data_IF_086718215230
#
_entry.id   IF_086718215230
#
_cell.length_a   1.000
_cell.length_b   1.000
_cell.length_c   1.000
_cell.angle_alpha   90.00
_cell.angle_beta   90.00
_cell.angle_gamma   90.00
#
_symmetry.space_group_name_H-M   'P 1'
#
loop_
_entity.id
_entity.type
_entity.pdbx_description
1 polymer ?
#
# COMPACT_ATOMS: atom_id res chain seq x y z
N UNK A 1 -4.67 34.99 42.81
CA UNK A 1 -3.66 34.69 43.48
C UNK A 1 -3.39 33.58 43.40
N UNK A 2 -2.93 32.69 41.92
CA UNK A 2 -3.05 31.22 42.20
C UNK A 2 -1.72 30.58 42.45
N UNK A 3 -1.54 29.82 43.25
CA UNK A 3 -0.50 28.78 43.66
C UNK A 3 -0.57 26.98 43.51
N UNK A 4 -0.43 26.60 42.43
CA UNK A 4 -0.22 25.18 42.50
C UNK A 4 1.29 24.19 43.07
N UNK A 5 1.53 23.28 43.35
CA UNK A 5 2.40 22.94 43.90
C UNK A 5 3.09 22.50 42.04
N UNK A 6 4.48 22.12 42.54
CA UNK A 6 5.49 21.62 41.51
C UNK A 6 5.34 20.66 41.42
N UNK A 7 5.29 19.87 40.79
CA UNK A 7 5.17 18.23 39.82
C UNK A 7 6.93 18.19 39.21
N UNK A 8 7.68 17.69 39.84
CA UNK A 8 8.99 17.36 38.82
C UNK A 8 8.73 15.97 37.65
N UNK A 9 9.50 16.08 36.89
CA UNK A 9 10.21 15.37 36.13
C UNK A 9 10.45 14.28 36.27
N UNK A 10 10.00 12.87 35.74
CA UNK A 10 10.69 11.68 35.76
C UNK A 10 10.16 11.26 34.67
N UNK A 11 11.42 11.24 33.44
CA UNK A 11 11.00 10.35 32.70
C UNK A 11 11.35 9.17 32.63
N UNK A 12 10.02 8.04 32.32
CA UNK A 12 10.77 6.55 32.34
C UNK A 12 9.70 5.79 31.05
N UNK A 13 9.53 6.60 29.95
CA UNK A 13 8.60 5.62 28.92
C UNK A 13 9.13 5.69 27.40
N UNK A 14 10.17 4.45 28.27
CA UNK A 14 10.69 3.37 27.83
C UNK A 14 9.38 3.21 26.72
N UNK A 15 9.43 3.96 25.48
CA UNK A 15 8.72 3.17 24.06
C UNK A 15 9.56 1.65 23.53
N UNK A 16 9.47 0.54 23.52
CA UNK A 16 10.49 -0.02 22.94
C UNK A 16 10.32 -0.03 21.66
N UNK A 17 11.14 -0.28 21.42
CA UNK A 17 11.79 0.06 19.63
C UNK A 17 11.01 -1.21 19.45
N UNK A 18 10.09 -1.18 18.94
CA UNK A 18 9.42 -2.03 17.75
C UNK A 18 10.29 -2.24 16.71
N UNK A 19 10.77 -4.07 17.06
CA UNK A 19 11.40 -4.54 15.83
C UNK A 19 10.97 -4.59 14.75
N UNK A 20 11.53 -3.52 13.55
CA UNK A 20 10.75 -3.32 12.35
C UNK A 20 11.70 -4.65 11.31
N UNK A 21 12.53 -5.36 12.19
CA UNK A 21 12.88 -6.42 10.84
C UNK A 21 11.59 -7.84 11.19
N UNK A 22 10.62 -7.60 12.48
CA UNK A 22 9.50 -8.36 12.37
C UNK A 22 8.01 -8.30 11.85
N UNK A 23 8.38 -7.14 11.37
CA UNK A 23 7.20 -6.88 10.59
C UNK A 23 6.46 -6.32 9.24
N UNK A 24 8.03 -6.75 8.88
CA UNK A 24 8.59 -6.40 7.77
C UNK A 24 8.36 -8.18 7.00
N UNK A 25 8.40 -8.94 8.01
CA UNK A 25 8.56 -10.93 7.44
C UNK A 25 7.52 -11.18 6.42
N UNK A 26 8.24 -11.74 5.54
CA UNK A 26 7.06 -11.82 4.46
C UNK A 26 5.81 -13.13 4.87
N UNK A 27 4.64 -12.89 5.28
CA UNK A 27 3.63 -14.30 5.73
C UNK A 27 3.58 -14.85 4.75
N UNK A 28 3.78 -16.17 4.65
CA UNK A 28 3.51 -17.69 3.93
C UNK A 28 2.67 -17.61 4.03
N UNK A 29 1.35 -17.43 4.95
CA UNK A 29 -0.01 -17.55 4.64
C UNK A 29 -0.95 -16.46 3.73
N UNK A 30 0.12 -15.69 3.28
CA UNK A 30 -0.69 -14.53 2.14
C UNK A 30 0.36 -14.97 1.05
N UNK A 31 1.31 -15.60 0.93
CA UNK A 31 2.23 -15.84 -0.31
C UNK A 31 2.63 -14.59 -0.54
N UNK A 32 2.94 -13.81 -0.24
CA UNK A 32 3.85 -12.73 -0.54
C UNK A 32 5.22 -12.49 -0.61
N UNK A 33 5.91 -12.30 -1.64
CA UNK A 33 6.71 -12.00 -2.55
C UNK A 33 7.37 -10.45 -2.70
N UNK A 34 8.25 -9.84 -1.92
CA UNK A 34 8.20 -8.37 -2.01
C UNK A 34 9.26 -8.27 -3.14
N UNK A 35 9.13 -7.22 -3.71
CA UNK A 35 10.10 -6.59 -4.86
C UNK A 35 11.02 -6.17 -4.17
N UNK A 36 12.46 -6.36 -4.31
CA UNK A 36 13.15 -5.42 -3.47
C UNK A 36 14.32 -4.86 -4.65
N UNK A 37 14.18 -5.00 -6.14
CA UNK A 37 15.18 -4.49 -7.17
C UNK A 37 14.34 -2.82 -7.66
N UNK A 38 14.83 -1.50 -7.36
CA UNK A 38 14.08 -0.47 -7.20
C UNK A 38 14.00 -0.44 -8.93
N UNK A 39 14.70 -0.77 -9.86
CA UNK A 39 15.18 -0.82 -11.29
C UNK A 39 13.88 -1.56 -11.82
N UNK A 40 13.78 -2.73 -11.52
CA UNK A 40 12.41 -3.69 -11.60
C UNK A 40 11.13 -2.86 -11.42
N UNK A 41 11.03 -2.78 -10.10
CA UNK A 41 10.01 -1.81 -9.58
C UNK A 41 9.68 -0.48 -10.99
N UNK A 42 10.46 0.43 -11.03
CA UNK A 42 10.88 1.50 -12.31
C UNK A 42 9.82 1.04 -13.63
N UNK A 43 10.45 -0.16 -14.18
CA UNK A 43 10.37 -0.67 -15.18
C UNK A 43 8.90 -1.42 -15.15
N UNK A 44 8.46 -1.78 -14.14
CA UNK A 44 7.22 -2.35 -13.99
C UNK A 44 5.97 -1.35 -14.11
N UNK A 45 6.13 -0.43 -13.80
CA UNK A 45 5.29 1.19 -13.38
C UNK A 45 5.60 1.80 -14.56
N UNK A 46 6.70 2.07 -15.11
CA UNK A 46 6.67 2.54 -16.69
C UNK A 46 6.09 1.86 -17.84
N UNK A 47 6.05 0.43 -17.61
CA UNK A 47 4.97 -0.49 -18.55
C UNK A 47 3.29 0.59 -18.68
N UNK A 48 3.01 0.94 -17.57
CA UNK A 48 1.49 1.43 -17.65
C UNK A 48 1.64 2.56 -18.83
N UNK A 49 2.36 3.25 -19.22
CA UNK A 49 2.61 4.17 -19.80
C UNK A 49 1.42 5.41 -19.46
N UNK A 50 1.36 5.58 -18.08
CA UNK A 50 0.63 6.42 -17.88
C UNK A 50 0.89 8.03 -18.02
N UNK A 51 -0.38 8.44 -18.13
CA UNK A 51 -0.39 10.06 -18.77
C UNK A 51 -0.99 10.68 -17.55
N UNK A 52 -0.24 12.07 -17.37
CA UNK A 52 -0.77 13.25 -16.40
C UNK A 52 -2.43 13.03 -16.08
N UNK A 53 -2.52 12.46 -15.27
CA UNK A 53 -4.68 12.68 -14.68
C UNK A 53 -4.60 11.25 -14.70
N UNK A 54 -4.32 10.33 -15.31
CA UNK A 54 -4.49 8.86 -15.20
C UNK A 54 -4.95 8.20 -14.08
N UNK A 55 -6.01 8.17 -13.98
CA UNK A 55 -6.11 7.34 -12.18
C UNK A 55 -4.86 5.61 -11.92
N UNK A 56 -4.38 5.51 -11.48
CA UNK A 56 -4.18 4.15 -11.19
C UNK A 56 -4.42 3.64 -9.30
N UNK A 57 -4.60 2.13 -9.55
CA UNK A 57 -5.04 1.56 -8.69
C UNK A 57 -3.91 -0.06 -8.78
N UNK A 58 -3.45 0.27 -7.30
CA UNK A 58 -2.21 -0.96 -6.59
C UNK A 58 -2.98 -1.66 -6.13
N UNK A 59 -2.96 -3.44 -6.06
CA UNK A 59 -2.99 -4.53 -5.82
C UNK A 59 -2.00 -4.90 -4.97
N UNK A 60 -2.51 -5.54 -3.67
CA UNK A 60 -0.99 -5.80 -2.88
C UNK A 60 -0.31 -5.18 -2.85
N UNK A 61 -0.24 -3.90 -2.09
CA UNK A 61 1.04 -3.07 -1.78
C UNK A 61 2.40 -3.21 -1.74
N UNK A 62 1.92 -4.20 -0.65
CA UNK A 62 2.90 -5.04 0.29
C UNK A 62 3.51 -3.67 1.19
N UNK A 63 5.18 -3.84 0.91
CA UNK A 63 6.14 -2.71 1.43
C UNK A 63 6.18 -1.42 0.48
N UNK A 64 5.33 -1.09 -0.11
CA UNK A 64 5.37 0.12 -0.96
C UNK A 64 6.49 0.17 -2.25
N UNK A 65 6.70 -0.99 -2.49
CA UNK A 65 7.53 -1.25 -3.26
C UNK A 65 7.29 -0.36 -4.47
N UNK A 66 6.49 -0.84 -4.92
CA UNK A 66 5.59 0.29 -6.36
C UNK A 66 4.68 1.79 -6.25
N UNK A 67 4.40 1.39 -4.54
CA UNK A 67 3.62 2.77 -4.54
C UNK A 67 4.74 4.00 -3.99
N UNK A 68 5.79 3.63 -3.78
CA UNK A 68 6.65 4.84 -3.35
C UNK A 68 7.30 5.35 -4.80
N UNK A 69 7.02 4.42 -5.87
CA UNK A 69 6.90 4.95 -7.67
C UNK A 69 5.27 5.48 -7.89
N UNK A 70 4.66 5.35 -7.57
CA UNK A 70 3.31 5.52 -8.26
C UNK A 70 2.77 7.02 -7.28
N UNK A 71 3.58 7.24 -6.06
CA UNK A 71 3.37 8.51 -5.41
C UNK A 71 3.46 9.62 -5.70
N UNK A 72 4.82 9.93 -7.11
CA UNK A 72 5.24 10.27 -7.76
C UNK A 72 4.38 10.52 -9.03
N UNK A 73 3.32 10.10 -9.42
CA UNK A 73 2.79 10.29 -10.40
C UNK A 73 1.75 11.44 -10.47
N UNK A 74 1.64 12.16 -11.38
CA UNK A 74 0.48 13.48 -11.40
C UNK A 74 -1.34 12.81 -11.65
N UNK A 75 -1.17 12.15 -10.84
CA UNK A 75 -2.79 11.75 -11.05
C UNK A 75 -3.16 10.26 -9.94
N UNK A 76 -4.09 10.23 -9.58
CA UNK A 76 -4.85 9.52 -8.56
C UNK A 76 -4.22 8.09 -8.44
N UNK A 77 -3.62 7.83 -7.40
CA UNK A 77 -3.18 6.73 -6.63
C UNK A 77 -4.05 5.93 -5.51
N UNK A 78 -4.64 5.01 -5.62
CA UNK A 78 -5.02 3.94 -4.96
C UNK A 78 -4.41 2.48 -4.58
N UNK A 79 -4.69 2.37 -3.64
CA UNK A 79 -3.82 1.17 -2.62
C UNK A 79 -4.69 0.78 -2.39
N UNK A 80 -5.04 -1.36 -2.96
CA UNK A 80 -6.48 -2.08 -1.99
C UNK A 80 -5.25 -3.37 -1.58
N UNK A 81 -5.34 -2.93 -0.14
CA UNK A 81 -4.37 -3.90 0.45
C UNK A 81 -5.48 -4.72 1.80
N UNK A 82 -4.92 -6.25 1.88
CA UNK A 82 -5.90 -7.11 2.97
C UNK A 82 -5.50 -6.73 4.19
N UNK A 83 -4.07 -6.89 4.64
CA UNK A 83 -3.68 -6.40 6.29
C UNK A 83 -3.45 -5.16 6.48
N UNK A 84 -4.48 -5.29 7.60
CA UNK A 84 -4.83 -3.95 8.05
C UNK A 84 -3.31 -3.35 8.59
N UNK A 85 -2.12 -3.92 8.71
CA UNK A 85 -0.98 -3.32 9.54
C UNK A 85 -0.27 -2.92 8.38
N UNK A 86 -0.60 -3.16 7.13
CA UNK A 86 0.08 -2.62 6.33
C UNK A 86 -0.94 -1.49 5.31
N UNK A 87 -2.16 -1.21 5.38
CA UNK A 87 -3.33 -0.42 5.20
C UNK A 87 -2.40 0.83 6.13
N UNK A 88 -2.78 0.60 7.35
CA UNK A 88 -1.78 1.83 8.34
C UNK A 88 -0.44 2.41 8.36
N UNK A 89 0.44 1.52 7.72
CA UNK A 89 2.15 1.49 7.70
C UNK A 89 2.05 3.07 5.92
N UNK A 90 0.96 2.07 5.03
CA UNK A 90 1.08 2.51 3.76
C UNK A 90 0.44 4.32 4.04
N UNK A 91 -0.97 4.14 4.40
CA UNK A 91 -1.53 5.25 4.60
C UNK A 91 -0.62 6.50 5.51
N UNK A 92 0.52 6.33 6.53
CA UNK A 92 1.11 6.73 7.14
C UNK A 92 2.25 7.52 6.17
N UNK A 93 2.96 6.62 5.32
CA UNK A 93 4.03 6.37 4.96
C UNK A 93 4.04 7.53 3.40
N UNK A 94 2.94 7.15 2.86
CA UNK A 94 2.18 7.90 1.90
C UNK A 94 0.63 9.01 1.60
N UNK A 95 0.86 9.44 2.51
CA UNK A 95 -0.56 10.21 2.13
C UNK A 95 -1.19 11.26 0.80
N UNK A 96 -0.55 11.05 0.40
CA UNK A 96 -0.95 11.36 -0.94
C UNK A 96 -1.93 10.10 -1.87
N UNK A 97 -1.50 8.49 -1.12
CA UNK A 97 -2.04 7.76 -1.73
C UNK A 97 -3.36 7.08 -1.18
N UNK A 98 -4.90 7.06 -1.79
CA UNK A 98 -5.70 6.60 -1.20
C UNK A 98 -5.80 5.05 -0.98
N UNK A 99 -6.01 4.37 0.28
CA UNK A 99 -5.89 3.04 0.68
C UNK A 99 -7.30 2.38 1.07
N UNK A 100 -7.45 1.42 0.21
CA UNK A 100 -8.53 0.74 0.64
C UNK A 100 -7.90 -0.63 1.13
N UNK A 101 -8.96 -1.11 2.13
CA UNK A 101 -8.85 -2.04 3.18
C UNK A 101 -9.42 -2.90 2.72
N UNK A 102 -9.57 -3.73 1.76
CA UNK A 102 -10.17 -5.43 1.17
C UNK A 102 -9.48 -6.63 0.94
N UNK A 103 -10.08 -7.50 0.55
CA UNK A 103 -9.47 -8.78 -0.42
C UNK A 103 -9.63 -8.14 -1.81
N UNK A 104 -8.48 -8.17 -2.74
CA UNK A 104 -8.74 -8.26 -3.80
C UNK A 104 -9.70 -9.37 -4.33
N UNK A 105 -10.21 -10.30 -3.88
CA UNK A 105 -11.08 -11.64 -4.34
C UNK A 105 -12.17 -10.76 -3.95
N UNK A 106 -12.83 -10.58 -2.53
CA UNK A 106 -13.81 -10.08 -2.40
C UNK A 106 -14.55 -8.42 -2.60
N UNK A 107 -13.51 -8.38 -3.59
CA UNK A 107 -13.41 -6.85 -3.83
C UNK A 107 -14.71 -6.43 -5.06
N UNK A 108 -15.60 -5.23 -5.02
CA UNK A 108 -16.72 -4.99 -6.11
C UNK A 108 -15.69 -4.20 -7.12
N UNK A 109 -15.43 -5.29 -7.47
CA UNK A 109 -14.79 -4.45 -9.05
C UNK A 109 -15.31 -3.95 -10.48
N UNK A 110 -16.93 -4.46 -9.89
CA UNK A 110 -17.42 -3.40 -11.11
C UNK A 110 -17.88 -2.03 -10.91
N UNK A 111 -17.32 -1.07 -9.94
CA UNK A 111 -17.13 0.01 -9.48
C UNK A 111 -16.09 0.91 -10.46
N UNK A 112 -15.12 -0.34 -10.37
CA UNK A 112 -13.63 -0.32 -10.89
C UNK A 112 -14.17 0.09 -12.91
N UNK A 113 -15.12 -0.31 -13.58
CA UNK A 113 -15.02 -0.99 -14.99
C UNK A 113 -15.92 0.53 -15.43
N UNK A 114 -15.89 1.27 -14.76
CA UNK A 114 -16.91 2.84 -15.12
C UNK A 114 -15.93 3.85 -15.03
N UNK A 115 -14.31 3.76 -14.79
CA UNK A 115 -13.58 4.52 -14.35
C UNK A 115 -12.55 4.47 -15.63
N UNK A 116 -12.89 5.72 -16.40
CA UNK A 116 -12.15 5.58 -17.99
C UNK A 116 -10.46 5.67 -17.77
N UNK A 117 -9.61 5.10 -18.07
CA UNK A 117 -8.18 4.84 -18.00
C UNK A 117 -7.48 4.08 -16.75
N UNK A 118 -8.50 3.44 -16.11
CA UNK A 118 -7.84 3.06 -14.66
C UNK A 118 -6.47 1.63 -15.53
N UNK A 119 -5.62 2.27 -14.66
CA UNK A 119 -4.74 1.38 -14.98
C UNK A 119 -4.97 0.37 -13.47
N UNK A 120 -4.40 -0.99 -14.04
CA UNK A 120 -4.19 -1.73 -12.52
C UNK A 120 -2.74 -2.15 -12.70
N UNK A 121 -2.31 -2.33 -11.47
CA UNK A 121 -0.73 -2.88 -11.06
C UNK A 121 -0.82 -3.50 -10.01
N UNK A 122 0.02 -4.37 -9.76
CA UNK A 122 0.56 -5.52 -8.32
C UNK A 122 1.75 -6.11 -8.93
N UNK A 123 2.50 -6.75 -7.59
CA UNK A 123 2.67 -7.87 -7.70
C UNK A 123 2.43 -9.33 -6.72
N UNK A 124 1.09 -9.57 -7.85
CA UNK A 124 0.38 -10.65 -6.98
C UNK A 124 1.12 -11.73 -7.42
N UNK A 125 1.06 -12.47 -6.58
CA UNK A 125 1.31 -13.97 -6.41
C UNK A 125 0.66 -14.57 -7.63
N UNK A 126 1.18 -16.11 -8.26
CA UNK A 126 0.63 -16.34 -9.04
C UNK A 126 -0.83 -17.40 -9.09
N UNK A 127 -1.32 -17.63 -7.82
CA UNK A 127 -2.36 -18.27 -7.48
C UNK A 127 -3.82 -17.36 -7.12
N UNK A 128 -3.33 -16.16 -6.87
CA UNK A 128 -4.13 -15.06 -6.80
C UNK A 128 -4.42 -14.46 -8.31
N UNK A 129 -3.42 -14.21 -9.21
CA UNK A 129 -3.22 -13.32 -10.30
C UNK A 129 -4.51 -13.73 -11.47
N UNK A 130 -4.73 -14.77 -11.84
CA UNK A 130 -5.25 -15.81 -12.33
C UNK A 130 -6.98 -15.05 -12.69
N UNK A 131 -7.29 -15.71 -11.01
CA UNK A 131 -8.97 -15.50 -10.82
C UNK A 131 -9.38 -14.13 -10.79
N UNK A 132 -8.24 -13.16 -10.21
CA UNK A 132 -8.46 -11.84 -10.38
C UNK A 132 -8.61 -10.90 -11.56
N UNK A 133 -7.86 -11.39 -12.94
CA UNK A 133 -7.83 -11.20 -14.47
C UNK A 133 -9.32 -11.39 -14.51
N UNK A 134 -9.88 -12.31 -14.06
CA UNK A 134 -11.65 -13.09 -14.50
C UNK A 134 -12.70 -12.46 -14.19
N UNK A 135 -12.24 -11.35 -12.84
CA UNK A 135 -12.92 -11.02 -11.85
C UNK A 135 -13.04 -9.65 -12.95
N UNK A 136 -11.86 -9.04 -13.44
CA UNK A 136 -11.84 -7.57 -14.09
C UNK A 136 -12.66 -7.32 -15.64
N UNK A 137 -12.73 -8.38 -16.17
CA UNK A 137 -12.74 -8.77 -17.75
C UNK A 137 -14.44 -8.67 -17.76
#
# INVERSE_FOLDING_TARGET
MTAAPSVGSNGNDGCPAVDRTSFFAPKRSLGQNFLSDPNICRRIVASLELAPGDPVLEIGPGRGALTRILAGHDGPVMALEKDSELVSWIKSEFPGVGVVHADGLDFCWEGTRHLPGLSLIGNLPYNVASPMIWEMV
#
